data_IF_001938618769
#
_entry.id   IF_001938618769
#
_cell.length_a   1.000
_cell.length_b   1.000
_cell.length_c   1.000
_cell.angle_alpha   90.00
_cell.angle_beta   90.00
_cell.angle_gamma   90.00
#
_symmetry.space_group_name_H-M   'P 1'
#
loop_
_entity.id
_entity.type
_entity.pdbx_description
1 polymer ?
#
# COMPACT_ATOMS: atom_id res chain seq x y z
N UNK A 1 -8.15 -16.92 -27.15
CA UNK A 1 -6.92 -16.16 -26.45
C UNK A 1 -6.42 -15.85 -25.50
N UNK A 2 -7.07 -16.36 -24.00
CA UNK A 2 -7.10 -16.38 -22.64
C UNK A 2 -6.07 -16.98 -21.70
N UNK A 3 -5.70 -18.03 -22.57
CA UNK A 3 -4.84 -18.99 -21.31
C UNK A 3 -3.47 -18.18 -21.04
N UNK A 4 -2.85 -18.00 -21.77
CA UNK A 4 -1.74 -17.15 -21.22
C UNK A 4 -1.83 -15.41 -20.80
N UNK A 5 -2.43 -15.13 -21.02
CA UNK A 5 -2.38 -13.74 -20.03
C UNK A 5 -3.22 -13.99 -18.57
N UNK A 6 -4.05 -15.21 -18.34
CA UNK A 6 -4.26 -15.38 -17.20
C UNK A 6 -3.34 -15.96 -16.12
N UNK A 7 -2.52 -17.02 -17.18
CA UNK A 7 -1.10 -17.47 -16.45
C UNK A 7 0.08 -16.38 -16.35
N UNK A 8 0.15 -15.38 -17.09
CA UNK A 8 0.59 -14.36 -16.58
C UNK A 8 0.49 -13.75 -15.53
N UNK A 9 -0.87 -13.44 -15.59
CA UNK A 9 -1.73 -12.87 -13.99
C UNK A 9 -1.37 -13.75 -13.05
N UNK A 10 -1.46 -14.74 -12.90
CA UNK A 10 -1.63 -15.57 -11.96
C UNK A 10 0.08 -15.86 -11.29
N UNK A 11 0.93 -15.67 -12.42
CA UNK A 11 2.15 -15.99 -12.10
C UNK A 11 2.56 -14.61 -11.16
N UNK A 12 2.25 -13.65 -11.80
CA UNK A 12 2.78 -11.86 -10.52
C UNK A 12 2.21 -12.38 -9.72
N UNK A 13 0.81 -13.07 -9.60
CA UNK A 13 0.36 -12.86 -7.88
C UNK A 13 1.01 -13.89 -7.34
N UNK A 14 0.86 -15.24 -7.61
CA UNK A 14 2.13 -15.71 -7.03
C UNK A 14 3.62 -15.78 -7.02
N UNK A 15 4.38 -14.89 -7.66
CA UNK A 15 5.26 -14.63 -7.60
C UNK A 15 5.67 -13.86 -6.64
N UNK A 16 7.23 -13.64 -5.42
CA UNK A 16 6.87 -12.72 -4.62
C UNK A 16 7.25 -10.94 -4.78
N UNK A 17 8.29 -11.28 -5.90
CA UNK A 17 8.26 -9.84 -6.72
C UNK A 17 7.30 -9.18 -7.44
N UNK A 18 6.65 -10.36 -8.05
CA UNK A 18 5.34 -9.86 -8.48
C UNK A 18 4.34 -9.24 -7.73
N UNK A 19 3.91 -9.49 -6.43
CA UNK A 19 3.53 -9.18 -5.30
C UNK A 19 4.13 -8.10 -4.58
N UNK A 20 5.37 -8.06 -4.68
CA UNK A 20 6.14 -6.80 -4.08
C UNK A 20 5.34 -5.55 -5.12
N UNK A 21 6.14 -5.57 -6.20
CA UNK A 21 5.47 -4.59 -7.60
C UNK A 21 3.92 -4.41 -7.39
N UNK A 22 3.12 -5.22 -7.28
CA UNK A 22 1.43 -5.20 -7.19
C UNK A 22 1.48 -4.29 -6.10
N UNK A 23 1.74 -4.78 -4.71
CA UNK A 23 1.76 -4.00 -3.72
C UNK A 23 1.97 -2.06 -3.98
N UNK A 24 3.49 -2.15 -4.28
CA UNK A 24 3.52 -0.49 -4.92
C UNK A 24 3.07 0.20 -5.73
N UNK A 25 2.45 -1.02 -6.82
CA UNK A 25 1.35 -0.24 -7.56
C UNK A 25 -0.28 0.12 -7.31
N UNK A 26 -0.55 -1.00 -5.88
CA UNK A 26 -1.47 -0.47 -5.05
C UNK A 26 -1.54 0.96 -4.58
N UNK A 27 -0.04 0.62 -4.02
CA UNK A 27 -0.25 2.29 -2.76
C UNK A 27 -0.08 3.79 -3.73
N UNK A 28 0.98 3.24 -5.06
CA UNK A 28 1.24 4.48 -5.77
C UNK A 28 -0.12 4.98 -6.66
N UNK A 29 -0.97 4.07 -6.82
CA UNK A 29 -2.23 4.10 -7.65
C UNK A 29 -2.68 5.07 -6.48
N UNK A 30 -3.26 4.98 -5.02
CA UNK A 30 -4.14 5.36 -4.49
C UNK A 30 -3.45 6.76 -4.41
N UNK A 31 -2.41 7.20 -4.18
CA UNK A 31 -1.59 8.50 -3.62
C UNK A 31 -1.58 9.36 -5.20
N UNK A 32 -1.55 8.80 -6.09
CA UNK A 32 -1.96 9.76 -7.69
C UNK A 32 -3.81 9.81 -7.44
N UNK A 33 -4.62 9.57 -6.45
CA UNK A 33 -6.25 10.06 -6.71
C UNK A 33 -5.63 11.46 -6.04
N UNK A 34 -4.78 11.83 -5.47
CA UNK A 34 -4.96 13.23 -4.01
C UNK A 34 -4.51 13.96 -5.24
N UNK A 35 -4.17 15.61 -5.29
CA UNK A 35 -3.98 16.45 -5.40
C UNK A 35 -2.32 16.32 -5.66
N UNK A 36 -1.51 16.87 -5.92
CA UNK A 36 -1.62 17.67 -7.69
C UNK A 36 -2.64 16.89 -8.62
N UNK A 37 -2.22 15.50 -8.73
CA UNK A 37 -2.29 14.81 -9.87
C UNK A 37 -3.85 14.21 -10.11
N UNK A 38 -4.93 14.30 -9.26
CA UNK A 38 -6.23 13.55 -9.71
C UNK A 38 -6.36 12.74 -10.41
N UNK A 39 -5.88 11.87 -11.02
CA UNK A 39 -5.95 10.25 -11.70
C UNK A 39 -6.99 9.20 -10.56
N UNK A 40 -7.90 9.69 -10.64
CA UNK A 40 -9.37 8.82 -10.42
C UNK A 40 -8.79 7.53 -10.82
N UNK A 41 -8.38 6.81 -12.03
CA UNK A 41 -8.55 5.63 -11.92
C UNK A 41 -7.27 5.12 -10.23
N UNK A 42 -6.57 5.77 -9.94
CA UNK A 42 -5.27 4.94 -9.10
C UNK A 42 -6.83 4.46 -7.45
N UNK A 43 -8.07 4.90 -7.69
CA UNK A 43 -8.90 4.28 -6.66
C UNK A 43 -8.76 2.64 -7.34
N UNK A 44 -8.53 2.25 -7.69
CA UNK A 44 -8.25 0.71 -7.83
C UNK A 44 -7.18 0.54 -7.58
N UNK A 45 -6.65 1.02 -7.19
CA UNK A 45 -5.37 0.76 -5.56
C UNK A 45 -6.01 -0.41 -4.59
N UNK A 46 -7.16 0.60 -3.94
CA UNK A 46 -7.52 -0.27 -3.04
C UNK A 46 -8.09 -1.52 -3.53
N UNK A 47 -8.91 -1.77 -4.33
CA UNK A 47 -9.52 -3.17 -4.48
C UNK A 47 -8.09 -4.08 -4.72
N UNK A 48 -7.11 -3.62 -5.38
CA UNK A 48 -5.91 -4.40 -5.78
C UNK A 48 -5.07 -4.89 -4.26
N UNK A 49 -4.94 -3.84 -3.57
CA UNK A 49 -4.71 -4.74 -2.08
C UNK A 49 -5.41 -5.50 -1.77
N UNK A 50 -6.81 -5.01 -1.52
CA UNK A 50 -7.89 -6.43 -1.32
C UNK A 50 -7.42 -7.27 -1.39
N UNK A 51 -7.25 -7.65 -2.93
CA UNK A 51 -6.71 -9.10 -3.68
C UNK A 51 -5.44 -9.42 -3.16
N UNK A 52 -4.72 -8.97 -3.31
CA UNK A 52 -3.03 -9.18 -2.40
C UNK A 52 -2.79 -9.14 -0.98
N UNK A 53 -3.94 -8.61 -0.03
CA UNK A 53 -4.18 -9.53 1.64
C UNK A 53 -4.86 -10.41 1.17
N UNK A 54 -6.08 -11.15 0.08
CA UNK A 54 -7.00 -12.23 0.13
C UNK A 54 -5.81 -13.36 -0.38
N UNK A 55 -5.02 -13.14 -1.30
CA UNK A 55 -4.01 -14.16 -1.98
C UNK A 55 -3.08 -14.43 -0.88
N UNK A 56 -2.57 -13.51 0.27
CA UNK A 56 -1.46 -13.68 1.08
C UNK A 56 -1.37 -14.42 1.99
N UNK A 57 -0.01 -15.37 2.06
CA UNK A 57 0.31 -16.87 2.67
C UNK A 57 0.96 -16.11 3.84
N UNK A 58 0.27 -16.60 4.87
CA UNK A 58 -0.27 -16.06 6.56
C UNK A 58 -0.08 -14.47 6.50
N UNK A 59 -0.24 -14.52 7.93
CA UNK A 59 -0.69 -12.76 8.67
C UNK A 59 0.66 -12.35 8.16
N UNK A 60 1.86 -12.52 8.48
CA UNK A 60 2.82 -11.62 7.56
C UNK A 60 3.33 -11.52 6.09
N UNK A 61 2.79 -11.63 5.37
CA UNK A 61 2.67 -12.16 3.91
C UNK A 61 1.53 -10.74 3.94
N UNK A 62 0.45 -10.50 4.66
CA UNK A 62 -0.57 -9.64 4.81
C UNK A 62 -0.60 -8.46 4.98
N UNK A 63 0.79 -8.30 6.49
CA UNK A 63 1.70 -7.47 6.88
C UNK A 63 2.24 -6.50 5.79
N UNK A 64 2.89 -7.27 4.97
CA UNK A 64 4.18 -6.71 4.41
C UNK A 64 3.28 -6.36 2.96
N UNK A 65 2.34 -7.02 2.37
CA UNK A 65 1.29 -6.59 1.36
C UNK A 65 0.62 -4.85 1.66
N UNK A 66 -0.14 -5.22 3.09
CA UNK A 66 -0.06 -3.53 3.49
C UNK A 66 0.74 -2.67 3.50
N UNK A 67 2.32 -2.71 4.47
CA UNK A 67 2.79 -2.38 4.47
C UNK A 67 3.89 -1.77 3.26
N UNK A 68 4.01 -2.22 2.58
CA UNK A 68 4.53 -1.53 0.90
C UNK A 68 3.57 -0.58 0.09
N UNK A 69 2.31 -1.50 0.41
CA UNK A 69 1.18 -0.29 -0.32
C UNK A 69 1.55 1.11 0.56
N UNK A 70 1.13 0.89 1.75
CA UNK A 70 1.28 2.33 2.41
C UNK A 70 2.78 2.88 2.51
N UNK A 71 3.90 1.93 2.47
CA UNK A 71 4.92 2.90 2.24
C UNK A 71 4.64 3.99 0.94
N UNK A 72 5.02 2.97 -0.61
CA UNK A 72 4.21 3.49 -1.85
C UNK A 72 3.39 5.30 -1.59
N UNK A 73 2.33 4.69 -0.92
CA UNK A 73 1.43 6.08 -0.79
C UNK A 73 1.78 7.20 -0.20
N UNK A 74 2.25 7.11 1.39
CA UNK A 74 2.82 8.33 2.41
C UNK A 74 4.09 8.57 1.32
N UNK A 75 4.64 7.85 0.88
CA UNK A 75 6.41 8.26 0.14
C UNK A 75 5.87 9.30 -1.20
N UNK A 76 4.68 8.91 -2.31
CA UNK A 76 4.34 9.87 -2.64
C UNK A 76 3.53 10.95 -2.32
N UNK A 77 2.16 10.26 -1.25
CA UNK A 77 2.10 11.73 -0.59
C UNK A 77 2.23 13.01 -0.36
N UNK A 78 3.88 12.60 1.17
CA UNK A 78 4.10 12.99 1.76
C UNK A 78 5.62 13.64 1.82
N UNK A 79 5.72 13.18 0.04
CA UNK A 79 7.11 13.65 -0.51
C UNK A 79 7.67 15.46 -0.11
N UNK A 80 6.70 16.37 -0.39
CA UNK A 80 7.03 17.56 0.55
C UNK A 80 7.50 17.63 1.71
N UNK A 81 7.88 16.53 2.31
CA UNK A 81 8.59 16.84 3.76
C UNK A 81 9.78 16.81 3.73
N UNK A 82 10.10 16.03 2.20
CA UNK A 82 11.82 16.14 2.92
C UNK A 82 12.25 17.64 1.74
N UNK A 83 11.39 18.55 1.13
CA UNK A 83 11.31 19.96 0.60
C UNK A 83 11.69 20.67 2.15
N UNK A 84 11.08 20.83 3.40
CA UNK A 84 11.11 21.09 4.25
C UNK A 84 12.70 21.27 5.42
N UNK A 85 13.28 20.64 4.68
CA UNK A 85 14.65 20.01 4.87
C UNK A 85 15.66 20.71 3.92
N UNK A 86 15.76 20.80 2.69
CA UNK A 86 16.59 21.54 2.29
C UNK A 86 16.20 23.09 1.91
N UNK A 87 15.55 23.62 3.01
CA UNK A 87 15.57 25.08 2.82
C UNK A 87 16.62 25.68 4.06
N UNK A 88 17.02 25.17 4.73
CA UNK A 88 18.15 25.05 5.69
C UNK A 88 19.63 23.81 4.87
N UNK A 89 20.38 24.49 4.28
CA UNK A 89 21.82 23.19 3.92
C UNK A 89 22.46 22.80 5.13
N UNK A 90 22.42 23.14 6.36
CA UNK A 90 22.76 22.10 7.24
C UNK A 90 22.25 21.26 7.37
N UNK A 91 21.02 21.30 6.78
CA UNK A 91 20.17 20.25 7.56
C UNK A 91 19.58 19.02 6.26
N UNK A 92 20.12 19.56 5.11
CA UNK A 92 19.34 18.84 3.66
C UNK A 92 19.83 17.56 3.50
N UNK A 93 20.97 17.18 4.34
CA UNK A 93 21.69 15.76 4.75
C UNK A 93 20.36 15.01 5.31
N UNK A 94 19.60 15.28 6.43
CA UNK A 94 18.77 14.72 6.51
C UNK A 94 17.14 14.49 5.87
N UNK A 95 16.95 14.51 4.74
CA UNK A 95 15.55 15.13 3.64
C UNK A 95 15.58 13.48 3.33
N UNK A 96 16.68 12.85 2.93
CA UNK A 96 16.71 11.14 2.45
C UNK A 96 15.90 10.53 3.54
N UNK A 97 16.52 10.75 4.89
CA UNK A 97 16.08 9.83 5.87
C UNK A 97 14.36 10.22 5.94
N UNK A 98 13.98 11.73 6.36
CA UNK A 98 13.29 12.16 6.54
C UNK A 98 11.71 11.76 5.79
N UNK A 99 12.41 11.77 4.15
CA UNK A 99 11.11 11.04 3.15
C UNK A 99 10.89 10.11 3.14
N UNK A 100 11.82 9.27 3.89
CA UNK A 100 11.73 7.30 3.46
C UNK A 100 11.26 7.27 4.98
N UNK A 101 11.84 7.48 6.45
CA UNK A 101 11.44 7.34 7.62
C UNK A 101 10.14 7.35 8.01
N UNK A 102 9.80 8.52 7.42
CA UNK A 102 8.08 8.89 7.97
C UNK A 102 7.24 7.79 7.26
N UNK A 103 7.30 7.92 5.49
CA UNK A 103 6.22 7.12 4.95
C UNK A 103 6.42 5.68 5.50
N UNK A 104 7.84 4.74 5.95
CA UNK A 104 7.91 3.43 6.15
C UNK A 104 7.28 3.66 7.84
N UNK A 105 7.08 4.27 8.69
CA UNK A 105 6.16 4.08 9.96
C UNK A 105 5.05 4.57 9.62
N UNK A 106 4.49 5.25 8.77
CA UNK A 106 3.06 5.05 8.60
C UNK A 106 2.53 4.02 8.02
N UNK A 107 3.38 3.84 7.15
CA UNK A 107 3.12 2.35 6.45
C UNK A 107 2.88 1.15 7.28
N UNK A 108 3.59 1.49 8.71
CA UNK A 108 2.90 0.33 9.70
C UNK A 108 1.84 0.04 9.90
N UNK A 109 0.82 1.46 9.61
CA UNK A 109 -0.87 1.19 10.15
C UNK A 109 -1.36 0.63 8.98
N UNK A 110 -1.39 0.74 7.87
CA UNK A 110 -1.49 -0.02 6.73
C UNK A 110 -1.13 -1.75 6.49
N UNK A 111 -0.16 -1.63 7.16
CA UNK A 111 0.42 -2.99 7.62
C UNK A 111 -0.20 -3.79 8.61
N UNK A 112 -0.74 -3.31 9.87
CA UNK A 112 -1.61 -4.17 10.68
C UNK A 112 -3.25 -4.04 10.14
N UNK A 113 -3.60 -3.05 9.70
CA UNK A 113 -4.95 -3.21 9.16
C UNK A 113 -4.67 -4.79 8.14
N UNK A 114 -3.70 -5.08 7.29
CA UNK A 114 -4.23 -5.99 6.45
C UNK A 114 -3.49 -7.26 7.33
N UNK A 115 -2.74 -6.91 8.41
CA UNK A 115 -2.20 -8.33 9.21
C UNK A 115 -3.56 -8.54 9.94
N UNK A 116 -4.34 -7.69 10.57
CA UNK A 116 -5.75 -7.51 11.46
C UNK A 116 -6.96 -8.67 10.29
N UNK A 117 -6.84 -8.05 8.96
CA UNK A 117 -7.84 -8.61 8.02
C UNK A 117 -7.36 -10.01 7.65
N UNK A 118 -6.15 -10.32 8.13
CA UNK A 118 -5.52 -11.54 7.39
C UNK A 118 -5.89 -12.34 8.74
N UNK A 119 -5.99 -11.82 9.88
CA UNK A 119 -5.88 -12.99 11.34
C UNK A 119 -7.75 -13.00 10.96
N UNK A 120 -8.47 -11.84 10.87
CA UNK A 120 -9.64 -12.12 11.08
C UNK A 120 -10.13 -13.35 9.88
N UNK A 121 -9.24 -13.47 8.77
CA UNK A 121 -9.56 -14.48 7.58
C UNK A 121 -11.20 -14.39 7.23
N UNK A 122 -11.79 -12.92 6.79
CA UNK A 122 -13.06 -12.89 6.28
C UNK A 122 -13.46 -13.84 5.06
N UNK A 123 -14.87 -14.25 4.71
CA UNK A 123 -15.47 -14.57 3.52
C UNK A 123 -16.18 -13.89 3.42
N UNK A 124 -16.72 -13.94 1.59
CA UNK A 124 -17.72 -13.55 0.77
C UNK A 124 -17.69 -11.70 0.61
N UNK A 125 -18.46 -11.32 0.98
CA UNK A 125 -18.96 -9.82 1.01
C UNK A 125 -18.25 -9.38 2.87
N UNK A 126 -18.19 -10.18 3.34
CA UNK A 126 -18.09 -9.53 4.59
C UNK A 126 -16.80 -9.17 4.38
N UNK A 127 -15.94 -9.38 3.67
CA UNK A 127 -14.60 -9.15 3.47
C UNK A 127 -14.10 -7.56 3.52
N UNK A 128 -15.23 -7.35 2.32
CA UNK A 128 -15.23 -6.22 2.05
C UNK A 128 -15.00 -5.15 2.98
N UNK A 129 -16.36 -5.03 3.55
CA UNK A 129 -16.35 -4.11 4.87
C UNK A 129 -15.91 -4.03 6.06
N UNK A 130 -15.02 -5.28 6.52
CA UNK A 130 -13.84 -5.80 7.26
C UNK A 130 -12.69 -4.95 6.84
N UNK A 131 -12.09 -5.11 5.34
CA UNK A 131 -11.63 -4.32 5.28
C UNK A 131 -11.74 -2.71 5.13
N UNK A 132 -12.88 -2.49 4.59
CA UNK A 132 -12.94 -0.85 5.04
C UNK A 132 -13.12 -0.34 6.44
N UNK A 133 -13.35 -1.17 7.33
CA UNK A 133 -13.51 -0.81 8.78
C UNK A 133 -12.56 -0.79 9.31
N UNK A 134 -11.39 -1.84 8.72
CA UNK A 134 -10.50 -1.41 9.75
C UNK A 134 -9.38 -0.48 9.48
N UNK A 135 -9.25 -0.11 7.96
CA UNK A 135 -8.31 1.17 7.58
C UNK A 135 -9.11 2.21 8.03
N UNK A 136 -10.26 2.48 8.08
CA UNK A 136 -11.48 3.71 8.78
C UNK A 136 -10.86 3.97 10.66
N UNK A 137 -10.97 2.35 10.96
CA UNK A 137 -10.27 2.69 12.44
C UNK A 137 -9.16 2.75 12.68
N UNK A 138 -7.92 2.38 11.69
CA UNK A 138 -6.47 2.76 12.00
C UNK A 138 -6.24 3.89 11.28
N UNK A 139 -6.60 4.73 10.53
CA UNK A 139 -7.02 6.20 10.04
C UNK A 139 -7.24 6.85 11.31
N UNK A 140 -8.31 6.47 11.70
CA UNK A 140 -8.89 7.42 13.05
C UNK A 140 -7.93 7.32 14.21
N UNK A 141 -7.45 6.54 14.97
CA UNK A 141 -6.62 6.55 15.75
C UNK A 141 -5.21 7.15 15.47
#
# INVERSE_FOLDING_TARGET
MNGALGARFEGLLNNRWGRIGLALLAGAGAALVHPPFGFLPGLLGYPLLLLLADRASGMKGGFWVGWLAGFAYFFIGCWWVAEAFLVNPAQAWMAPFAASLLPAGMGLFWGLATLAYRWLRPAGVRRVLLFAALFALLEWT
#
